data_IF_944853931173
#
_entry.id   IF_944853931173
#
_cell.length_a   1.000
_cell.length_b   1.000
_cell.length_c   1.000
_cell.angle_alpha   90.00
_cell.angle_beta   90.00
_cell.angle_gamma   90.00
#
_symmetry.space_group_name_H-M   'P 1'
#
loop_
_entity.id
_entity.type
_entity.pdbx_description
1 polymer ?
#
# COMPACT_ATOMS: atom_id res chain seq x y z
N UNK A 1 -32.20 14.76 36.87
CA UNK A 1 -32.02 13.34 36.58
C UNK A 1 -31.80 13.33 35.53
N UNK A 2 -33.40 13.51 34.70
CA UNK A 2 -33.05 13.34 33.27
C UNK A 2 -32.53 14.26 32.75
N UNK A 3 -32.23 15.06 32.82
CA UNK A 3 -31.76 15.87 32.22
C UNK A 3 -29.86 15.77 31.84
N UNK A 4 -29.44 14.98 33.36
CA UNK A 4 -28.11 14.64 33.01
C UNK A 4 -27.66 13.17 32.27
N UNK A 5 -29.51 12.69 32.49
CA UNK A 5 -28.73 10.90 31.34
C UNK A 5 -28.90 11.91 29.92
N UNK A 6 -29.68 11.97 29.41
CA UNK A 6 -30.02 13.23 27.91
C UNK A 6 -28.27 13.27 27.94
N UNK A 7 -27.99 14.16 28.62
CA UNK A 7 -26.66 15.06 28.24
C UNK A 7 -25.58 13.60 27.79
N UNK A 8 -25.61 13.07 28.60
CA UNK A 8 -24.70 11.72 28.62
C UNK A 8 -25.01 10.83 27.36
N UNK A 9 -26.27 10.91 27.04
CA UNK A 9 -26.31 9.69 26.10
C UNK A 9 -26.13 11.24 24.99
N UNK A 10 -26.13 12.24 24.70
CA UNK A 10 -25.97 13.40 23.69
C UNK A 10 -24.18 13.34 23.26
N UNK A 11 -23.98 13.25 24.86
CA UNK A 11 -22.07 13.24 24.28
C UNK A 11 -21.70 11.89 24.11
N UNK A 12 -22.26 10.62 24.30
CA UNK A 12 -21.49 9.58 23.84
C UNK A 12 -21.98 9.35 21.99
N UNK A 13 -23.41 9.95 21.92
CA UNK A 13 -23.94 10.24 20.55
C UNK A 13 -22.83 10.76 19.68
N UNK A 14 -22.20 12.05 20.21
CA UNK A 14 -21.15 12.35 19.69
C UNK A 14 -20.17 12.73 19.16
N UNK A 15 -19.48 11.21 20.71
CA UNK A 15 -18.56 10.77 20.71
C UNK A 15 -18.20 9.51 19.44
N UNK A 16 -18.96 8.78 19.32
CA UNK A 16 -19.62 7.88 18.04
C UNK A 16 -19.28 8.52 16.92
N UNK A 17 -20.21 9.54 16.63
CA UNK A 17 -20.00 10.15 15.51
C UNK A 17 -18.51 10.41 14.68
N UNK A 18 -17.95 11.21 16.06
CA UNK A 18 -16.49 11.62 15.71
C UNK A 18 -15.81 10.40 15.35
N UNK A 19 -15.91 9.49 16.24
CA UNK A 19 -15.28 8.16 15.70
C UNK A 19 -15.33 7.27 14.97
N UNK A 20 -16.66 7.46 14.40
CA UNK A 20 -17.34 7.15 13.14
C UNK A 20 -15.95 7.97 11.68
N UNK A 21 -15.98 9.40 11.90
CA UNK A 21 -15.27 10.38 10.72
C UNK A 21 -13.89 9.89 11.03
N UNK A 22 -13.49 9.38 12.35
CA UNK A 22 -11.87 9.53 12.07
C UNK A 22 -11.45 7.82 11.30
N UNK A 23 -12.76 6.98 11.69
CA UNK A 23 -12.49 5.69 10.98
C UNK A 23 -13.03 5.81 9.72
N UNK A 24 -13.63 6.37 8.89
CA UNK A 24 -13.78 6.78 7.51
C UNK A 24 -12.31 7.53 7.02
N UNK A 25 -11.78 8.38 7.98
CA UNK A 25 -10.27 8.88 7.32
C UNK A 25 -9.46 7.94 7.39
N UNK A 26 -9.49 7.27 8.46
CA UNK A 26 -7.97 6.08 8.09
C UNK A 26 -8.65 5.01 6.97
N UNK A 27 -9.65 4.37 7.14
CA UNK A 27 -9.80 4.20 5.94
C UNK A 27 -9.90 4.24 4.77
N UNK A 28 -9.94 5.69 4.03
CA UNK A 28 -9.59 6.55 2.90
C UNK A 28 -7.95 6.49 3.19
N UNK A 29 -7.36 6.69 3.61
CA UNK A 29 -5.67 6.95 4.00
C UNK A 29 -5.07 5.62 3.79
N UNK A 30 -5.63 4.59 4.90
CA UNK A 30 -5.51 3.00 4.27
C UNK A 30 -5.53 2.90 2.90
N UNK A 31 -6.98 3.04 2.37
CA UNK A 31 -7.10 2.50 0.63
C UNK A 31 -6.01 3.25 -0.08
N UNK A 32 -5.92 4.55 0.24
CA UNK A 32 -4.21 5.43 -0.83
C UNK A 32 -3.45 4.73 -0.77
N UNK A 33 -3.12 4.45 1.11
CA UNK A 33 -1.31 3.24 0.97
C UNK A 33 -1.26 2.33 0.34
N UNK A 34 -2.45 1.85 0.31
CA UNK A 34 -2.87 0.32 -0.38
C UNK A 34 -2.74 0.46 -1.80
N UNK A 35 -3.35 1.17 -2.56
CA UNK A 35 -2.74 1.80 -3.51
C UNK A 35 -1.25 1.88 -4.01
N UNK A 36 -0.98 2.97 -3.22
CA UNK A 36 0.55 2.91 -3.63
C UNK A 36 1.50 2.09 -3.32
N UNK A 37 1.41 1.04 -2.45
CA UNK A 37 2.15 -0.15 -2.25
C UNK A 37 2.42 -1.04 -3.61
N UNK A 38 0.86 -0.97 -3.66
CA UNK A 38 0.35 -2.07 -4.93
C UNK A 38 0.98 -1.57 -6.05
N UNK A 39 1.46 -0.57 -6.05
CA UNK A 39 1.86 0.76 -7.61
C UNK A 39 3.44 0.31 -6.99
N UNK A 40 3.83 0.78 -6.26
CA UNK A 40 5.47 0.65 -5.81
C UNK A 40 5.84 -1.30 -6.35
N UNK A 41 5.41 -1.79 -6.07
CA UNK A 41 5.70 -3.35 -6.22
C UNK A 41 5.32 -3.92 -7.21
N UNK A 42 4.57 -3.79 -8.26
CA UNK A 42 4.46 -3.87 -9.47
C UNK A 42 5.49 -3.06 -9.88
N UNK A 43 6.05 -1.84 -10.05
CA UNK A 43 7.63 -1.38 -10.45
C UNK A 43 9.07 -2.00 -10.28
N UNK A 44 8.76 -2.52 -8.84
CA UNK A 44 10.01 -2.78 -8.38
C UNK A 44 10.30 -4.59 -8.84
N UNK A 45 8.94 -5.03 -9.05
CA UNK A 45 8.65 -6.48 -10.08
C UNK A 45 9.31 -6.42 -11.53
N UNK A 46 9.20 -5.32 -12.14
CA UNK A 46 9.40 -5.00 -13.54
C UNK A 46 10.61 -4.97 -13.47
N UNK A 47 11.56 -3.70 -12.40
CA UNK A 47 13.01 -3.57 -12.30
C UNK A 47 13.43 -4.91 -12.23
N UNK A 48 13.17 -5.62 -11.26
CA UNK A 48 13.92 -7.25 -11.08
C UNK A 48 13.61 -7.81 -12.61
N UNK A 49 12.48 -8.09 -13.12
CA UNK A 49 12.28 -8.33 -14.45
C UNK A 49 13.47 -7.83 -15.71
N UNK A 50 13.31 -6.67 -15.74
CA UNK A 50 14.66 -6.23 -16.65
C UNK A 50 15.61 -6.46 -16.19
N UNK A 51 16.18 -6.34 -14.71
CA UNK A 51 17.40 -6.59 -14.21
C UNK A 51 17.95 -8.04 -14.92
N UNK A 52 17.14 -9.45 -14.14
CA UNK A 52 17.19 -10.39 -14.66
C UNK A 52 17.64 -10.92 -16.19
N UNK A 53 16.81 -10.05 -16.85
CA UNK A 53 16.84 -10.23 -18.65
C UNK A 53 18.25 -10.00 -19.02
N UNK A 54 18.67 -8.34 -18.26
CA UNK A 54 19.88 -7.90 -18.65
C UNK A 54 21.29 -8.89 -18.15
N UNK A 55 20.86 -9.78 -17.16
CA UNK A 55 22.17 -10.64 -16.29
C UNK A 55 22.09 -11.63 -17.56
N UNK A 56 20.81 -11.89 -17.82
CA UNK A 56 20.54 -13.54 -19.05
C UNK A 56 21.13 -12.95 -20.44
N UNK A 57 20.95 -11.71 -20.62
CA UNK A 57 21.32 -11.56 -21.83
C UNK A 57 22.88 -11.08 -21.87
N UNK A 58 23.86 -10.96 -20.64
CA UNK A 58 24.85 -10.57 -20.63
C UNK A 58 25.68 -11.83 -20.08
N UNK A 59 25.35 -12.94 -19.91
CA UNK A 59 25.95 -14.50 -19.96
C UNK A 59 25.81 -14.96 -20.79
N UNK A 60 24.65 -15.20 -21.72
CA UNK A 60 24.68 -15.56 -23.29
C UNK A 60 25.05 -15.21 -23.99
N UNK A 61 25.43 -13.89 -24.24
CA UNK A 61 26.75 -13.39 -24.67
C UNK A 61 28.25 -13.82 -24.41
N UNK A 62 28.58 -13.78 -23.03
CA UNK A 62 29.78 -14.23 -22.56
C UNK A 62 30.39 -16.21 -22.95
N UNK A 63 28.91 -16.75 -23.01
CA UNK A 63 28.91 -18.08 -23.27
C UNK A 63 29.17 -18.19 -24.98
N UNK A 64 28.81 -17.42 -25.56
CA UNK A 64 28.56 -17.22 -27.10
C UNK A 64 29.97 -17.07 -27.82
N UNK A 65 30.99 -15.86 -26.89
CA UNK A 65 32.43 -15.80 -27.04
C UNK A 65 33.20 -16.57 -26.61
N UNK A 66 32.71 -17.41 -25.13
CA UNK A 66 33.60 -18.37 -25.38
C UNK A 66 33.66 -19.58 -26.35
N UNK A 67 32.32 -19.63 -26.64
CA UNK A 67 32.05 -21.07 -27.74
C UNK A 67 32.74 -20.43 -29.13
N UNK A 68 33.03 -18.96 -29.25
CA UNK A 68 33.77 -18.80 -30.49
C UNK A 68 35.28 -19.02 -30.48
N UNK A 69 35.54 -18.94 -29.77
CA UNK A 69 37.24 -19.37 -28.98
C UNK A 69 37.51 -20.48 -29.16
#
# INVERSE_FOLDING_TARGET
MADNLIQALEKKVNDLIELSRELNRENRALKLRTAELQRERRELLERQRLASEHVENSLARLRSLDGSA
#
